data_IF_322883744897
#
_entry.id   IF_322883744897
#
_cell.length_a   1.000
_cell.length_b   1.000
_cell.length_c   1.000
_cell.angle_alpha   90.00
_cell.angle_beta   90.00
_cell.angle_gamma   90.00
#
_symmetry.space_group_name_H-M   'P 1'
#
loop_
_entity.id
_entity.type
_entity.pdbx_description
1 polymer ?
#
# COMPACT_ATOMS: atom_id res chain seq x y z
N UNK A 1 20.53 17.20 9.39
CA UNK A 1 19.79 17.43 8.48
C UNK A 1 19.78 16.70 6.86
N UNK A 2 19.28 15.49 7.18
CA UNK A 2 19.46 14.87 5.27
C UNK A 2 18.77 15.86 4.38
N UNK A 3 19.27 15.35 3.28
CA UNK A 3 19.17 16.28 1.91
C UNK A 3 17.21 15.98 1.51
N UNK A 4 17.02 15.21 2.28
CA UNK A 4 15.54 14.62 1.71
C UNK A 4 14.85 15.19 3.09
N UNK A 5 15.11 15.31 4.09
CA UNK A 5 14.28 16.24 5.37
C UNK A 5 14.56 17.76 4.98
N UNK A 6 15.36 18.10 4.50
CA UNK A 6 15.36 19.94 3.61
C UNK A 6 14.39 19.63 2.55
N UNK A 7 14.53 19.11 1.31
CA UNK A 7 13.29 18.82 0.84
C UNK A 7 11.90 18.74 1.02
N UNK A 8 12.14 18.10 2.48
CA UNK A 8 10.52 18.33 2.88
C UNK A 8 9.79 19.18 3.03
N UNK A 9 10.62 19.85 3.33
CA UNK A 9 9.92 21.63 3.91
C UNK A 9 10.43 22.61 3.10
N UNK A 10 11.08 22.68 1.85
CA UNK A 10 10.80 23.38 1.05
C UNK A 10 9.77 23.53 -0.11
N UNK A 11 9.19 24.84 0.51
CA UNK A 11 7.41 25.19 -0.60
C UNK A 11 8.19 25.26 -2.12
N UNK A 12 9.18 25.08 -2.41
CA UNK A 12 9.40 25.32 -4.10
C UNK A 12 9.78 23.97 -4.42
N UNK A 13 10.42 23.02 -3.76
CA UNK A 13 10.69 21.56 -3.82
C UNK A 13 9.32 20.90 -4.56
N UNK A 14 9.52 20.20 -5.53
CA UNK A 14 8.56 19.05 -6.39
C UNK A 14 8.07 18.67 -5.66
N UNK A 15 6.04 18.38 -5.36
CA UNK A 15 5.61 17.33 -4.64
C UNK A 15 6.46 16.36 -4.19
N UNK A 16 6.75 15.43 -5.40
CA UNK A 16 7.67 14.15 -4.83
C UNK A 16 8.55 14.66 -3.95
N UNK A 17 9.29 15.79 -3.92
CA UNK A 17 10.67 15.37 -2.97
C UNK A 17 10.12 16.19 -1.13
N UNK A 18 8.42 16.46 -1.61
CA UNK A 18 8.10 17.26 -0.60
C UNK A 18 7.29 15.82 0.79
N UNK A 19 7.86 14.41 0.67
CA UNK A 19 7.17 13.48 1.08
C UNK A 19 5.97 13.08 0.50
N UNK A 20 5.62 12.95 -0.49
CA UNK A 20 4.53 12.95 -1.81
C UNK A 20 4.92 11.04 -1.77
N UNK A 21 6.10 10.65 -2.01
CA UNK A 21 6.57 8.72 -2.17
C UNK A 21 6.07 8.92 -0.84
N UNK A 22 6.53 9.38 0.10
CA UNK A 22 6.23 8.63 1.60
C UNK A 22 5.07 8.45 2.10
N UNK A 23 4.00 9.56 2.06
CA UNK A 23 2.38 9.42 1.71
C UNK A 23 2.02 8.06 1.01
N UNK A 24 2.64 7.72 -0.33
CA UNK A 24 2.47 6.50 -1.55
C UNK A 24 2.42 5.31 -0.77
N UNK A 25 3.75 5.44 0.12
CA UNK A 25 4.49 4.42 0.92
C UNK A 25 3.08 3.91 1.74
N UNK A 26 3.05 5.10 2.76
CA UNK A 26 1.84 4.70 3.54
C UNK A 26 0.51 4.45 3.35
N UNK A 27 0.49 4.60 2.24
CA UNK A 27 -1.12 4.18 1.53
C UNK A 27 -1.23 3.23 1.29
N UNK A 28 0.04 2.29 0.22
CA UNK A 28 0.57 1.10 0.23
C UNK A 28 0.15 0.21 0.87
N UNK A 29 1.00 0.30 2.39
CA UNK A 29 1.18 0.16 3.60
C UNK A 29 -0.62 -0.48 4.59
N UNK A 30 -0.93 0.35 4.27
CA UNK A 30 -2.69 0.61 4.90
C UNK A 30 -3.31 -0.65 4.36
N UNK A 31 -3.41 -0.06 2.92
CA UNK A 31 -4.35 -1.10 2.01
C UNK A 31 -3.68 -2.35 2.45
N UNK A 32 -2.53 -2.69 2.01
CA UNK A 32 -2.37 -3.78 1.88
C UNK A 32 -2.78 -4.54 3.80
N UNK A 33 -2.75 -3.97 4.66
CA UNK A 33 -3.30 -4.53 6.03
C UNK A 33 -5.02 -4.44 6.00
N UNK A 34 -5.04 -3.68 5.71
CA UNK A 34 -7.09 -3.76 5.54
C UNK A 34 -7.35 -4.76 4.70
N UNK A 35 -6.71 -5.12 3.40
CA UNK A 35 -6.87 -6.41 2.44
C UNK A 35 -6.74 -7.67 3.49
N UNK A 36 -5.83 -7.65 4.28
CA UNK A 36 -6.04 -8.98 4.99
C UNK A 36 -6.63 -8.93 6.10
N UNK A 37 -7.02 -8.00 6.91
CA UNK A 37 -8.16 -7.99 7.78
C UNK A 37 -9.35 -8.13 7.11
N UNK A 38 -9.24 -7.93 6.32
CA UNK A 38 -10.88 -8.16 5.19
C UNK A 38 -10.86 -10.02 5.05
N UNK A 39 -10.02 -10.16 4.16
CA UNK A 39 -9.43 -11.92 4.13
C UNK A 39 -10.08 -12.50 5.63
N UNK A 40 -9.02 -12.37 6.88
CA UNK A 40 -9.20 -12.69 8.08
C UNK A 40 -10.72 -12.54 8.57
N UNK A 41 -11.18 -11.61 8.51
CA UNK A 41 -12.70 -11.65 8.75
C UNK A 41 -13.65 -12.30 7.81
N UNK A 42 -13.31 -12.67 6.33
CA UNK A 42 -14.00 -13.03 5.36
C UNK A 42 -14.18 -15.10 5.85
N UNK A 43 -12.67 -15.27 6.39
CA UNK A 43 -12.58 -16.96 7.11
C UNK A 43 -13.77 -17.09 8.30
N UNK A 44 -13.36 -15.90 9.13
CA UNK A 44 -13.97 -15.89 10.63
C UNK A 44 -15.83 -16.31 10.57
N UNK A 45 -16.59 -15.25 9.23
CA UNK A 45 -17.66 -15.05 9.09
C UNK A 45 -18.19 -16.05 8.01
N UNK A 46 -17.46 -16.81 7.39
CA UNK A 46 -17.58 -17.51 6.10
C UNK A 46 -18.28 -17.01 4.96
N UNK A 47 -17.88 -15.85 4.52
CA UNK A 47 -18.47 -14.79 3.86
C UNK A 47 -17.21 -14.52 2.35
N UNK A 48 -16.83 -15.78 2.33
CA UNK A 48 -15.47 -15.46 0.81
C UNK A 48 -16.34 -14.64 -0.15
N UNK A 49 -17.06 -15.11 -0.96
CA UNK A 49 -18.02 -14.56 -2.07
C UNK A 49 -18.18 -12.95 -1.89
N UNK A 50 -18.48 -12.22 -0.88
CA UNK A 50 -18.35 -10.50 -0.47
C UNK A 50 -17.07 -9.94 -0.66
N UNK A 51 -16.02 -10.67 -0.19
CA UNK A 51 -14.29 -10.13 -0.06
C UNK A 51 -13.76 -10.61 -1.02
N UNK A 52 -14.46 -11.82 -1.98
CA UNK A 52 -14.00 -11.90 -3.24
C UNK A 52 -14.11 -10.52 -4.57
N UNK A 53 -14.92 -10.58 -4.00
CA UNK A 53 -16.04 -8.95 -4.97
C UNK A 53 -15.22 -8.12 -4.44
N UNK A 54 -14.78 -7.63 -2.76
CA UNK A 54 -13.83 -6.58 -2.77
C UNK A 54 -12.49 -6.03 -2.86
N UNK A 55 -11.83 -7.46 -2.46
CA UNK A 55 -10.38 -7.10 -2.44
C UNK A 55 -9.55 -6.91 -3.93
N UNK A 56 -9.92 -7.24 -4.48
CA UNK A 56 -9.16 -6.87 -6.19
C UNK A 56 -8.76 -5.35 -6.00
N UNK A 57 -9.76 -4.40 -6.07
CA UNK A 57 -9.53 -3.07 -6.34
C UNK A 57 -8.72 -2.45 -5.71
N UNK A 58 -9.00 -2.21 -3.68
CA UNK A 58 -8.19 -1.99 -3.05
C UNK A 58 -6.51 -2.78 -3.11
N UNK A 59 -6.28 -3.85 -3.24
CA UNK A 59 -5.36 -4.99 -3.51
C UNK A 59 -4.55 -4.17 -4.40
N UNK A 60 -4.87 -4.03 -5.88
CA UNK A 60 -4.37 -3.54 -7.07
C UNK A 60 -3.65 -2.15 -6.92
N UNK A 61 -4.59 -1.35 -6.26
CA UNK A 61 -4.30 0.04 -5.93
C UNK A 61 -3.06 0.53 -5.07
N UNK A 62 -3.29 -0.49 -3.63
CA UNK A 62 -1.93 -0.75 -2.70
C UNK A 62 -0.51 -1.09 -3.14
N UNK A 63 -0.86 -1.98 -4.09
CA UNK A 63 -0.08 -2.52 -5.34
C UNK A 63 0.77 -1.34 -5.93
N UNK A 64 0.21 -1.03 -6.91
CA UNK A 64 0.68 0.44 -7.59
C UNK A 64 1.11 1.46 -7.01
N UNK A 65 0.61 1.74 -6.16
CA UNK A 65 1.20 2.80 -4.69
C UNK A 65 2.77 1.96 -4.06
N UNK A 66 2.76 0.83 -3.25
CA UNK A 66 3.71 0.26 -3.25
C UNK A 66 5.17 0.41 -4.53
N UNK A 67 4.31 0.27 -5.74
CA UNK A 67 5.87 0.24 -6.35
C UNK A 67 6.03 1.91 -6.63
N UNK A 68 5.42 2.74 -6.82
CA UNK A 68 5.79 4.30 -6.98
C UNK A 68 6.30 4.22 -5.50
N UNK A 69 5.85 4.43 -4.22
CA UNK A 69 6.58 4.58 -3.30
C UNK A 69 7.93 3.70 -2.99
N UNK A 70 7.91 2.86 -3.78
CA UNK A 70 9.75 2.38 -3.89
C UNK A 70 10.84 3.12 -4.43
N UNK A 71 10.61 4.12 -5.00
CA UNK A 71 11.02 5.32 -5.42
C UNK A 71 11.36 6.74 -4.21
N UNK A 72 10.91 6.33 -3.45
CA UNK A 72 11.19 7.63 -1.69
C UNK A 72 11.98 7.43 -1.51
N UNK A 73 12.01 7.77 -0.12
CA UNK A 73 12.77 7.23 0.88
C UNK A 73 12.08 6.40 1.95
N UNK A 74 10.97 6.26 1.89
CA UNK A 74 10.65 4.56 2.57
C UNK A 74 10.04 4.09 1.82
N UNK A 75 11.20 3.56 1.19
CA UNK A 75 11.43 2.37 0.18
C UNK A 75 11.14 0.86 0.64
N UNK A 76 11.17 0.65 2.12
CA UNK A 76 11.08 -0.58 2.78
C UNK A 76 9.63 -0.73 2.91
N UNK A 77 8.85 0.77 3.97
CA UNK A 77 7.71 0.64 3.90
C UNK A 77 6.77 0.38 2.50
N UNK A 78 7.34 0.94 1.19
CA UNK A 78 6.48 0.61 0.01
C UNK A 78 6.66 -0.63 -0.68
N UNK A 79 7.83 -1.24 -0.14
CA UNK A 79 8.03 -2.46 -0.52
C UNK A 79 7.26 -4.05 0.28
N UNK A 80 7.18 -3.00 1.54
CA UNK A 80 6.12 -4.53 2.37
C UNK A 80 4.72 -4.24 2.13
N UNK A 81 4.18 -2.68 1.88
CA UNK A 81 2.74 -2.45 1.11
C UNK A 81 2.67 -3.35 0.25
N UNK A 82 3.84 -3.28 -1.16
CA UNK A 82 3.42 -4.03 -2.15
C UNK A 82 3.47 -5.88 -2.30
N UNK A 83 4.38 -5.96 -1.25
CA UNK A 83 3.84 -7.64 -0.97
C UNK A 83 2.73 -7.91 -0.77
N UNK A 84 2.41 -7.22 0.78
CA UNK A 84 1.07 -7.25 1.36
C UNK A 84 -0.34 -7.28 0.47
N UNK A 85 -0.12 -6.39 -0.58
CA UNK A 85 -1.26 -6.44 -1.58
C UNK A 85 -0.98 -7.42 -2.29
N UNK A 86 0.15 -7.81 -3.21
CA UNK A 86 0.26 -8.81 -3.81
C UNK A 86 0.06 -10.47 -3.51
N UNK A 87 -0.03 -10.12 -2.01
CA UNK A 87 -0.51 -11.67 -1.20
C UNK A 87 -1.84 -11.84 -1.22
N UNK A 88 -2.24 -10.49 -0.35
CA UNK A 88 -3.96 -10.36 -0.57
C UNK A 88 -4.60 -10.51 -2.38
N UNK A 89 -4.19 -10.44 -3.12
CA UNK A 89 -4.33 -10.31 -4.55
C UNK A 89 -4.29 -11.75 -4.73
N UNK A 90 -3.26 -12.58 -4.59
CA UNK A 90 -3.03 -13.92 -4.92
C UNK A 90 -4.00 -14.54 -4.09
N UNK A 91 -4.24 -14.41 -3.05
CA UNK A 91 -5.30 -15.15 -1.94
C UNK A 91 -6.52 -14.97 -2.55
N UNK A 92 -7.22 -13.57 -2.37
CA UNK A 92 -8.25 -13.75 -3.36
C UNK A 92 -8.85 -14.17 -4.33
N UNK A 93 -7.74 -14.57 -5.44
CA UNK A 93 -8.21 -15.25 -6.34
C UNK A 93 -8.35 -16.82 -6.10
N UNK A 94 -8.02 -17.72 -4.65
CA UNK A 94 -8.08 -18.76 -4.31
C UNK A 94 -8.94 -18.94 -3.58
N UNK A 95 -9.89 -17.91 -3.07
CA UNK A 95 -11.56 -17.70 -1.91
C UNK A 95 -12.74 -18.09 -3.04
#
# INVERSE_FOLDING_TARGET
MSESDRNELDPNARWYQRGGFTTIAAIAAVLGVACWVAIGLGAIFSEFELVRGFLPYPAVVGLLFGILGALGSWRVLAVVGAVLNLGALVMGAFL
#
